data_IF_412602241774
#
_entry.id   IF_412602241774
#
_cell.length_a   1.000
_cell.length_b   1.000
_cell.length_c   1.000
_cell.angle_alpha   90.00
_cell.angle_beta   90.00
_cell.angle_gamma   90.00
#
_symmetry.space_group_name_H-M   'P 1'
#
loop_
_entity.id
_entity.type
_entity.pdbx_description
1 polymer ?
#
# COMPACT_ATOMS: atom_id res chain seq x y z
N UNK A 1 -34.54 14.53 -37.80
CA UNK A 1 -34.13 13.06 -38.11
C UNK A 1 -32.86 13.73 -37.04
N UNK A 2 -32.91 13.67 -35.63
CA UNK A 2 -31.56 13.28 -35.32
C UNK A 2 -30.34 12.12 -34.99
N UNK A 3 -29.30 12.35 -35.78
CA UNK A 3 -28.07 11.58 -36.32
C UNK A 3 -27.65 11.26 -34.65
N UNK A 4 -27.88 10.61 -33.81
CA UNK A 4 -27.28 10.32 -32.40
C UNK A 4 -26.01 9.51 -32.88
N UNK A 5 -24.65 10.62 -32.93
CA UNK A 5 -23.46 10.42 -32.71
C UNK A 5 -23.00 8.89 -32.36
N UNK A 6 -22.73 7.95 -33.02
CA UNK A 6 -22.31 6.78 -31.85
C UNK A 6 -20.80 7.12 -31.38
N UNK A 7 -20.61 7.69 -30.39
CA UNK A 7 -19.28 7.63 -29.64
C UNK A 7 -18.60 5.85 -29.83
N UNK A 8 -17.64 5.86 -30.84
CA UNK A 8 -17.18 4.75 -31.05
C UNK A 8 -16.12 4.87 -29.61
N UNK A 9 -16.38 4.14 -28.73
CA UNK A 9 -15.15 4.12 -28.06
C UNK A 9 -13.76 3.55 -28.54
N UNK A 10 -13.31 4.07 -28.15
CA UNK A 10 -11.37 3.56 -29.17
C UNK A 10 -11.22 2.08 -28.53
N UNK A 11 -11.09 1.43 -29.63
CA UNK A 11 -11.00 0.00 -29.20
C UNK A 11 -9.29 -0.42 -28.71
N UNK A 12 -8.63 -1.21 -27.79
CA UNK A 12 -7.38 -1.50 -27.08
C UNK A 12 -6.43 -1.51 -28.24
N UNK A 13 -5.65 -0.49 -27.84
CA UNK A 13 -4.52 -1.14 -28.99
C UNK A 13 -3.18 -1.92 -28.48
N UNK A 14 -3.10 -3.11 -29.35
CA UNK A 14 -2.21 -4.06 -29.07
C UNK A 14 -0.75 -4.06 -29.93
N UNK A 15 0.47 -4.14 -29.40
CA UNK A 15 1.50 -4.15 -29.82
C UNK A 15 1.65 -5.52 -30.60
N UNK A 16 1.95 -5.29 -31.91
CA UNK A 16 1.69 -6.82 -32.87
C UNK A 16 2.90 -8.06 -31.88
N UNK A 17 4.11 -7.59 -31.41
CA UNK A 17 5.01 -8.56 -30.28
C UNK A 17 4.31 -8.63 -29.18
N UNK A 18 3.11 -8.01 -28.73
CA UNK A 18 2.80 -8.20 -27.34
C UNK A 18 1.78 -9.22 -27.38
N UNK A 19 1.90 -10.50 -26.39
CA UNK A 19 1.25 -11.92 -26.36
C UNK A 19 -0.14 -11.65 -25.38
N UNK A 20 -1.23 -12.01 -25.62
CA UNK A 20 -2.10 -11.47 -24.90
C UNK A 20 -2.93 -13.12 -25.19
N UNK A 21 -3.45 -13.45 -23.83
CA UNK A 21 -4.35 -14.66 -23.80
C UNK A 21 -5.75 -14.14 -24.74
N UNK A 22 -6.24 -15.40 -25.20
CA UNK A 22 -7.82 -15.19 -25.61
C UNK A 22 -8.88 -14.76 -25.03
N UNK A 23 -8.23 -15.24 -23.22
CA UNK A 23 -9.72 -14.95 -22.78
C UNK A 23 -9.31 -13.88 -21.65
N UNK A 24 -8.07 -13.37 -21.76
CA UNK A 24 -7.99 -11.90 -21.01
C UNK A 24 -9.04 -10.79 -21.54
N UNK A 25 -9.95 -10.17 -20.74
CA UNK A 25 -10.45 -8.68 -21.08
C UNK A 25 -10.29 -7.14 -20.86
N UNK A 26 -9.66 -6.52 -22.22
CA UNK A 26 -9.58 -5.05 -22.39
C UNK A 26 -10.26 -4.47 -22.52
N UNK A 27 -10.63 -3.50 -21.72
CA UNK A 27 -11.71 -2.45 -21.89
C UNK A 27 -11.24 -1.74 -23.24
N UNK A 28 -11.72 -0.19 -23.46
CA UNK A 28 -12.13 0.17 -23.97
C UNK A 28 -10.32 1.58 -23.69
N UNK A 29 -9.78 1.68 -25.04
CA UNK A 29 -8.36 3.21 -24.69
C UNK A 29 -7.23 2.10 -23.72
N UNK A 30 -7.69 0.58 -23.74
CA UNK A 30 -6.16 0.11 -23.34
C UNK A 30 -4.86 -0.11 -24.45
N UNK A 31 -3.72 0.06 -24.24
CA UNK A 31 -2.67 0.59 -24.38
C UNK A 31 -1.79 -0.76 -24.02
N UNK A 32 -1.13 -1.79 -25.15
CA UNK A 32 -0.53 -2.41 -24.38
C UNK A 32 0.87 -2.58 -25.36
N UNK A 33 2.08 -2.36 -24.24
CA UNK A 33 3.29 -2.23 -25.67
C UNK A 33 3.92 -3.42 -25.79
N UNK A 34 5.45 -2.95 -26.35
CA UNK A 34 5.70 -4.29 -27.03
C UNK A 34 6.28 -4.87 -26.28
N UNK A 35 6.64 -6.41 -26.47
CA UNK A 35 6.69 -8.02 -25.63
C UNK A 35 6.11 -7.86 -24.32
N UNK A 36 4.96 -7.03 -24.26
CA UNK A 36 4.15 -7.47 -22.64
C UNK A 36 3.23 -8.78 -23.18
N UNK A 37 3.31 -9.38 -21.95
CA UNK A 37 2.66 -10.87 -21.78
C UNK A 37 1.35 -10.42 -20.61
N UNK A 38 -0.13 -10.26 -21.35
CA UNK A 38 -1.16 -10.61 -20.37
C UNK A 38 -1.69 -12.51 -20.30
N UNK A 39 -1.55 -12.65 -19.36
CA UNK A 39 -2.05 -13.99 -19.20
C UNK A 39 -3.55 -14.28 -19.46
N UNK A 40 -3.73 -15.38 -19.32
CA UNK A 40 -5.45 -15.96 -18.76
C UNK A 40 -5.73 -15.16 -17.82
N UNK A 41 -7.44 -15.26 -17.69
CA UNK A 41 -8.09 -14.67 -16.99
C UNK A 41 -7.75 -13.33 -16.37
N UNK A 42 -6.96 -12.78 -16.47
CA UNK A 42 -6.74 -11.41 -16.82
C UNK A 42 -7.64 -10.14 -16.88
N UNK A 43 -8.35 -9.24 -15.97
CA UNK A 43 -9.02 -8.10 -16.60
C UNK A 43 -8.02 -6.70 -16.36
N UNK A 44 -8.32 -6.12 -17.31
CA UNK A 44 -7.87 -4.26 -17.77
C UNK A 44 -8.72 -3.25 -17.87
N UNK A 45 -9.23 -2.67 -17.18
CA UNK A 45 -9.99 -1.61 -16.56
C UNK A 45 -9.36 -0.09 -18.30
N UNK A 46 -10.19 0.28 -18.32
CA UNK A 46 -10.68 1.29 -19.80
C UNK A 46 -8.80 2.45 -19.09
N UNK A 47 -8.67 2.61 -20.26
CA UNK A 47 -7.30 3.47 -20.73
C UNK A 47 -5.96 3.39 -19.81
N UNK A 48 -6.18 2.13 -19.71
CA UNK A 48 -4.84 1.45 -18.91
C UNK A 48 -3.52 1.46 -20.29
N UNK A 49 -2.33 1.17 -19.42
CA UNK A 49 -1.22 1.52 -20.26
C UNK A 49 -0.31 0.40 -19.45
N UNK A 50 -0.09 -0.31 -20.85
CA UNK A 50 1.26 -1.37 -20.22
C UNK A 50 2.46 -1.21 -21.00
N UNK A 51 3.62 -0.73 -20.68
CA UNK A 51 4.85 -1.00 -21.32
C UNK A 51 5.26 -1.68 -21.41
N UNK A 52 6.46 -1.66 -22.38
CA UNK A 52 7.16 -2.62 -23.04
C UNK A 52 7.88 -3.83 -21.88
N UNK A 53 7.38 -4.87 -22.14
CA UNK A 53 7.99 -6.44 -21.44
C UNK A 53 7.11 -6.22 -19.99
N UNK A 54 6.06 -5.31 -20.06
CA UNK A 54 5.54 -5.83 -18.40
C UNK A 54 4.64 -7.06 -18.40
N UNK A 55 4.10 -7.51 -17.44
CA UNK A 55 4.04 -8.89 -17.60
C UNK A 55 2.53 -9.06 -16.35
N UNK A 56 1.18 -9.54 -16.64
CA UNK A 56 0.11 -9.25 -16.24
C UNK A 56 -0.37 -10.55 -16.00
N UNK A 57 0.26 -11.56 -14.90
CA UNK A 57 -0.19 -12.96 -14.58
C UNK A 57 -1.89 -13.33 -14.25
N UNK A 58 -1.78 -14.09 -14.26
CA UNK A 58 -3.19 -15.23 -14.29
C UNK A 58 -4.17 -14.74 -13.08
N UNK A 59 -5.21 -14.60 -13.19
CA UNK A 59 -6.06 -14.26 -11.74
C UNK A 59 -5.48 -12.45 -11.54
N UNK A 60 -4.97 -11.74 -12.46
CA UNK A 60 -5.20 -10.14 -11.97
C UNK A 60 -5.89 -9.43 -12.77
N UNK A 61 -6.59 -8.49 -11.85
CA UNK A 61 -7.59 -7.21 -12.26
C UNK A 61 -7.04 -6.04 -11.63
N UNK A 62 -7.05 -4.71 -12.83
CA UNK A 62 -6.88 -3.53 -12.87
C UNK A 62 -7.83 -2.90 -13.14
N UNK A 63 -8.16 -1.67 -12.68
CA UNK A 63 -9.03 -0.88 -12.78
C UNK A 63 -9.01 0.33 -13.90
N UNK A 64 -8.82 1.01 -13.90
CA UNK A 64 -9.15 1.77 -15.08
C UNK A 64 -7.70 2.81 -15.02
N UNK A 65 -7.25 3.47 -16.08
CA UNK A 65 -6.11 4.74 -16.23
C UNK A 65 -4.98 4.09 -15.57
N UNK A 66 -4.48 3.32 -15.13
CA UNK A 66 -3.26 2.43 -14.39
C UNK A 66 -2.37 2.56 -15.72
N UNK A 67 -1.05 3.29 -15.19
CA UNK A 67 0.07 2.79 -16.06
C UNK A 67 0.61 1.89 -15.57
N UNK A 68 1.42 1.15 -15.80
CA UNK A 68 2.23 -0.19 -16.14
C UNK A 68 3.60 -0.53 -16.91
N UNK A 69 4.47 0.21 -16.27
CA UNK A 69 6.41 0.49 -16.92
C UNK A 69 6.67 -1.00 -16.92
N UNK A 70 7.60 -0.36 -17.77
CA UNK A 70 8.58 -1.33 -18.49
C UNK A 70 9.20 -2.78 -17.14
N UNK A 71 9.30 -3.66 -17.66
CA UNK A 71 9.30 -4.95 -16.69
C UNK A 71 8.78 -5.02 -15.57
N UNK A 72 7.86 -4.24 -15.22
CA UNK A 72 7.18 -4.52 -13.98
C UNK A 72 5.85 -5.67 -14.17
N UNK A 73 6.11 -7.00 -13.27
CA UNK A 73 5.44 -8.01 -13.11
C UNK A 73 4.19 -8.16 -11.87
N UNK A 74 2.92 -7.66 -12.02
CA UNK A 74 1.77 -8.12 -11.62
C UNK A 74 1.18 -9.12 -11.46
N UNK A 75 0.65 -9.60 -10.14
CA UNK A 75 0.01 -11.17 -10.37
C UNK A 75 0.61 -12.48 -9.89
N UNK A 76 2.05 -11.91 -9.92
CA UNK A 76 3.11 -12.91 -9.63
C UNK A 76 2.69 -14.06 -8.34
N UNK A 77 2.81 -15.23 -8.70
CA UNK A 77 2.98 -16.19 -7.82
C UNK A 77 2.87 -15.97 -6.59
N UNK A 78 2.63 -16.32 -5.26
CA UNK A 78 3.17 -16.30 -4.02
C UNK A 78 3.90 -16.90 -3.70
N UNK A 79 5.19 -15.66 -2.71
CA UNK A 79 6.70 -16.14 -2.49
C UNK A 79 6.57 -16.64 -1.44
N UNK A 80 5.52 -17.86 -0.74
CA UNK A 80 5.18 -18.75 0.00
C UNK A 80 5.65 -20.26 -0.33
N UNK A 81 6.61 -21.01 0.12
CA UNK A 81 6.99 -22.18 -0.02
C UNK A 81 5.53 -23.20 0.53
N UNK A 82 4.64 -22.74 1.27
CA UNK A 82 3.59 -23.86 1.11
C UNK A 82 2.62 -23.67 0.39
N UNK A 83 2.03 -22.61 -0.59
CA UNK A 83 1.47 -22.30 -1.46
C UNK A 83 1.14 -23.37 -2.00
N UNK A 84 0.18 -23.73 -2.61
CA UNK A 84 0.13 -24.88 -3.68
C UNK A 84 -0.37 -23.98 -4.67
N UNK A 85 0.60 -24.39 -5.81
CA UNK A 85 0.51 -23.78 -7.18
C UNK A 85 -0.84 -23.84 -8.21
N UNK A 86 -1.87 -24.88 -7.34
CA UNK A 86 -3.07 -24.65 -8.13
C UNK A 86 -3.75 -23.90 -7.87
N UNK A 87 -3.92 -23.06 -6.24
CA UNK A 87 -4.57 -22.08 -5.75
C UNK A 87 -5.24 -21.27 -6.43
N UNK A 88 -6.31 -20.89 -6.42
CA UNK A 88 -7.07 -19.93 -7.05
C UNK A 88 -7.25 -18.44 -6.38
N UNK A 89 -5.93 -17.66 -6.54
CA UNK A 89 -5.76 -16.46 -5.61
C UNK A 89 -5.94 -15.11 -6.55
N UNK A 90 -5.97 -14.16 -6.26
CA UNK A 90 -6.27 -12.84 -6.88
C UNK A 90 -5.24 -11.72 -6.66
N UNK A 91 -4.83 -11.03 -7.70
CA UNK A 91 -4.70 -9.36 -7.46
C UNK A 91 -5.84 -8.85 -7.97
N UNK A 92 -6.07 -7.98 -6.80
CA UNK A 92 -6.99 -6.78 -7.66
C UNK A 92 -6.65 -5.10 -7.19
N UNK A 93 -6.23 -4.54 -8.35
CA UNK A 93 -5.67 -2.94 -8.39
C UNK A 93 -7.12 -2.10 -8.32
N UNK A 94 -6.90 -1.27 -8.03
CA UNK A 94 -7.97 0.15 -7.85
C UNK A 94 -7.36 0.88 -9.54
N UNK A 95 -8.08 1.86 -9.29
CA UNK A 95 -7.98 2.93 -10.40
C UNK A 95 -6.74 4.38 -9.80
N UNK A 96 -5.90 4.77 -11.32
CA UNK A 96 -5.59 6.06 -11.41
C UNK A 96 -3.90 5.31 -11.21
N UNK A 97 -3.65 4.17 -10.62
CA UNK A 97 -2.39 3.55 -10.29
C UNK A 97 -1.03 3.77 -11.03
N UNK A 98 0.61 4.22 -10.71
CA UNK A 98 1.54 4.04 -11.57
C UNK A 98 2.36 3.57 -10.58
N UNK A 99 2.97 2.20 -11.63
CA UNK A 99 3.68 1.11 -11.08
C UNK A 99 4.99 1.25 -11.81
N UNK A 100 5.97 1.98 -11.45
CA UNK A 100 7.51 2.60 -12.61
C UNK A 100 7.99 1.09 -12.68
N UNK A 101 9.21 1.26 -13.04
CA UNK A 101 10.04 -0.38 -13.80
C UNK A 101 10.12 -1.22 -13.07
N UNK A 102 9.79 -2.42 -13.23
CA UNK A 102 10.75 -3.42 -12.63
C UNK A 102 9.67 -3.28 -11.06
N UNK A 103 8.87 -2.91 -10.78
CA UNK A 103 8.07 -3.08 -9.65
C UNK A 103 7.08 -4.82 -9.78
N UNK A 104 7.32 -5.26 -8.68
CA UNK A 104 6.23 -6.32 -8.72
C UNK A 104 5.32 -6.62 -7.53
N UNK A 105 4.54 -7.56 -8.18
CA UNK A 105 2.80 -7.85 -6.60
C UNK A 105 2.90 -9.28 -6.97
N UNK A 106 2.93 -9.45 -6.06
CA UNK A 106 1.93 -11.11 -5.46
C UNK A 106 0.50 -11.45 -5.45
N UNK A 107 -0.33 -11.95 -5.89
CA UNK A 107 -1.17 -12.40 -6.00
C UNK A 107 -1.48 -13.06 -4.08
N UNK A 108 -2.58 -13.27 -3.57
CA UNK A 108 -2.95 -13.81 -2.50
C UNK A 108 -2.26 -15.36 -2.19
N UNK A 109 -2.34 -16.06 -0.87
CA UNK A 109 -2.05 -17.58 -1.19
C UNK A 109 -3.13 -17.86 -0.39
N UNK A 110 -4.13 -17.37 -0.15
CA UNK A 110 -5.58 -18.60 0.27
C UNK A 110 -6.53 -18.62 -0.87
N UNK A 111 -6.85 -19.82 -0.77
CA UNK A 111 -7.97 -19.82 -2.23
C UNK A 111 -9.05 -18.82 -1.86
N UNK A 112 -9.52 -18.41 -3.38
CA UNK A 112 -10.26 -17.43 -3.01
C UNK A 112 -9.95 -15.34 -2.57
N UNK A 113 -8.82 -15.34 -2.20
CA UNK A 113 -8.30 -14.34 -1.64
C UNK A 113 -7.63 -13.56 -2.44
N UNK A 114 -7.67 -12.52 -2.39
CA UNK A 114 -6.60 -11.58 -2.85
C UNK A 114 -5.50 -10.61 -2.14
N UNK A 115 -4.52 -10.03 -3.16
CA UNK A 115 -4.03 -9.05 -2.97
C UNK A 115 -4.39 -7.71 -3.31
N UNK A 116 -4.31 -7.19 -2.24
CA UNK A 116 -5.53 -5.18 -2.74
C UNK A 116 -4.62 -4.48 -3.00
N UNK A 117 -5.03 -3.33 -3.95
CA UNK A 117 -3.68 -2.46 -4.02
C UNK A 117 -5.64 -1.21 -4.77
N UNK A 118 -5.60 -0.39 -3.86
CA UNK A 118 -6.34 0.87 -3.78
C UNK A 118 -6.38 1.90 -4.89
N UNK A 119 -6.54 2.85 -4.70
CA UNK A 119 -6.53 4.62 -6.24
C UNK A 119 -5.26 5.12 -6.23
N UNK A 120 -4.48 5.87 -6.71
CA UNK A 120 -3.90 6.69 -7.24
C UNK A 120 -2.53 6.03 -6.21
N UNK A 121 -2.18 4.86 -6.33
CA UNK A 121 -1.01 5.00 -5.08
C UNK A 121 -0.10 5.26 -6.46
N UNK A 122 1.26 4.89 -6.00
CA UNK A 122 2.67 5.61 -7.04
C UNK A 122 3.63 4.29 -6.00
N UNK A 123 3.88 3.55 -7.06
CA UNK A 123 5.02 2.65 -6.97
C UNK A 123 6.60 2.80 -7.60
N UNK A 124 7.39 3.35 -7.34
CA UNK A 124 8.36 3.88 -8.04
C UNK A 124 9.24 2.22 -8.06
N UNK A 125 10.40 2.56 -9.02
CA UNK A 125 11.85 1.68 -9.43
C UNK A 125 12.09 0.75 -9.05
N UNK A 126 11.48 -0.85 -8.93
CA UNK A 126 11.55 -2.08 -8.05
C UNK A 126 10.87 -2.20 -6.52
N UNK A 127 10.11 -1.39 -6.34
CA UNK A 127 8.95 -1.58 -5.09
C UNK A 127 8.64 -2.90 -5.62
N UNK A 128 8.23 -3.35 -4.03
CA UNK A 128 7.91 -4.78 -4.11
C UNK A 128 6.46 -4.73 -2.89
N UNK A 129 5.26 -5.81 -3.52
CA UNK A 129 4.54 -6.24 -2.32
C UNK A 129 4.36 -7.64 -2.47
N UNK A 130 4.72 -8.29 -1.35
CA UNK A 130 4.39 -9.82 -1.35
C UNK A 130 2.99 -10.70 -1.25
N UNK A 131 2.28 -11.54 -0.91
CA UNK A 131 1.11 -12.16 -1.03
C UNK A 131 0.16 -11.36 0.10
N UNK A 132 -1.11 -11.27 0.10
CA UNK A 132 -1.88 -11.07 0.80
C UNK A 132 -1.91 -9.55 1.74
N UNK A 133 -1.08 -8.75 0.77
CA UNK A 133 -0.77 -7.38 0.86
C UNK A 133 -1.93 -6.50 0.23
N UNK A 134 -2.39 -5.78 1.81
CA UNK A 134 -3.47 -4.26 1.46
C UNK A 134 -2.77 -3.12 1.14
N UNK A 135 -2.93 -2.40 -0.04
CA UNK A 135 -1.86 -1.19 -0.12
C UNK A 135 -3.24 -0.21 -0.41
N UNK A 136 -3.58 0.54 0.78
CA UNK A 136 -4.84 1.71 0.67
C UNK A 136 -4.50 2.69 -0.72
N UNK A 137 -5.78 3.16 -0.53
CA UNK A 137 -5.50 4.55 -1.13
C UNK A 137 -4.23 6.01 -1.15
N UNK A 138 -4.08 6.63 -2.40
CA UNK A 138 -3.01 7.56 -2.26
C UNK A 138 -1.39 7.20 -1.85
N UNK A 139 -1.34 6.08 -1.20
CA UNK A 139 -0.02 5.61 -0.76
C UNK A 139 1.07 5.33 -1.69
N UNK A 140 2.45 5.84 -1.40
CA UNK A 140 4.06 5.91 -2.14
C UNK A 140 4.54 5.07 -1.87
N UNK A 141 5.29 3.90 -2.43
CA UNK A 141 6.72 3.11 -2.39
C UNK A 141 7.57 3.90 -3.24
N UNK A 142 8.43 4.38 -2.62
CA UNK A 142 9.52 4.85 -3.27
C UNK A 142 10.69 3.56 -3.80
N UNK A 143 11.95 4.25 -4.16
CA UNK A 143 12.44 2.99 -4.72
C UNK A 143 12.70 1.86 -4.06
N UNK A 144 12.62 0.82 -4.15
CA UNK A 144 13.36 -0.31 -3.78
C UNK A 144 12.21 -0.79 -2.34
N UNK A 145 11.55 -0.07 -1.87
CA UNK A 145 10.75 -0.04 -0.76
C UNK A 145 9.48 -1.59 -1.24
N UNK A 146 9.54 -2.15 0.20
CA UNK A 146 8.77 -4.10 0.38
C UNK A 146 8.27 -4.25 1.33
N UNK A 147 6.78 -4.57 0.68
CA UNK A 147 5.88 -4.96 1.71
C UNK A 147 6.19 -6.84 1.92
N UNK A 148 6.26 -7.20 2.84
CA UNK A 148 6.41 -8.91 3.48
C UNK A 148 4.83 -9.17 3.40
N UNK A 149 4.23 -10.50 3.07
CA UNK A 149 3.44 -10.87 2.88
C UNK A 149 2.15 -10.60 4.27
N UNK A 150 1.30 -10.04 3.77
CA UNK A 150 -0.16 -10.27 5.28
C UNK A 150 0.18 -8.90 5.58
N UNK A 151 0.78 -7.71 4.59
CA UNK A 151 1.07 -6.41 5.57
C UNK A 151 -0.18 -5.53 5.33
N UNK A 152 -0.19 -4.47 5.72
CA UNK A 152 -1.02 -3.09 5.34
C UNK A 152 -0.61 -2.13 5.64
N UNK A 153 -0.64 -1.31 4.41
CA UNK A 153 0.23 0.30 4.28
C UNK A 153 -1.37 0.67 3.78
N UNK A 154 -1.41 2.05 5.03
CA UNK A 154 -2.89 2.87 5.15
C UNK A 154 -2.56 4.19 4.18
N UNK A 155 -3.38 4.64 4.11
CA UNK A 155 -3.97 5.80 2.87
C UNK A 155 -2.96 6.63 3.39
N UNK A 156 -2.13 7.17 2.27
CA UNK A 156 -1.22 8.45 2.32
C UNK A 156 -0.06 7.71 2.98
N UNK A 157 0.13 6.32 3.20
CA UNK A 157 1.25 6.28 4.03
C UNK A 157 2.44 6.36 2.49
N UNK A 158 4.19 7.06 3.03
CA UNK A 158 4.95 6.42 2.29
C UNK A 158 6.01 6.28 2.64
N UNK A 159 6.65 5.15 1.92
CA UNK A 159 7.78 3.93 2.29
C UNK A 159 8.93 4.96 1.35
N UNK A 160 10.04 5.51 2.25
CA UNK A 160 11.18 5.94 1.02
C UNK A 160 11.96 4.62 0.66
N UNK A 161 12.94 5.19 0.01
CA UNK A 161 13.43 4.01 -0.55
C UNK A 161 14.67 3.38 0.40
N UNK A 162 14.49 1.92 -0.22
CA UNK A 162 14.24 0.56 0.64
C UNK A 162 14.37 0.47 1.90
N UNK A 163 12.79 0.97 2.74
CA UNK A 163 12.14 0.64 3.26
C UNK A 163 11.23 -0.57 3.36
N UNK A 164 11.73 -1.24 4.36
CA UNK A 164 11.11 -2.62 4.44
C UNK A 164 10.46 -3.03 5.47
N UNK A 165 8.83 -3.39 5.17
CA UNK A 165 8.19 -3.70 6.19
C UNK A 165 8.09 -5.31 5.95
N UNK A 166 8.06 -5.62 7.70
CA UNK A 166 7.88 -6.97 7.80
C UNK A 166 6.47 -8.11 7.74
N UNK A 167 6.40 -9.03 7.50
CA UNK A 167 5.17 -9.37 7.27
C UNK A 167 4.18 -9.56 9.00
N UNK A 168 3.09 -9.42 8.38
CA UNK A 168 1.70 -9.18 9.54
C UNK A 168 1.86 -8.16 10.23
N UNK A 169 2.88 -6.76 9.64
CA UNK A 169 3.02 -5.41 10.00
C UNK A 169 1.59 -4.73 9.56
N UNK A 170 1.14 -3.36 10.23
CA UNK A 170 0.60 -2.35 9.72
C UNK A 170 1.46 -1.44 9.40
N UNK A 171 0.59 -0.64 8.67
CA UNK A 171 1.62 0.99 9.02
C UNK A 171 0.54 1.63 8.58
N UNK A 172 -0.07 2.63 9.38
CA UNK A 172 -1.07 3.36 9.52
C UNK A 172 -1.36 4.80 8.29
N UNK A 173 -2.33 5.17 8.29
CA UNK A 173 -2.33 6.11 7.30
C UNK A 173 -1.39 7.30 7.81
N UNK A 174 -1.15 7.88 6.56
CA UNK A 174 0.04 9.14 6.99
C UNK A 174 1.27 9.34 7.20
N UNK A 175 1.92 7.74 7.25
CA UNK A 175 2.91 7.56 8.32
C UNK A 175 3.39 7.71 7.28
N UNK A 176 4.99 7.70 7.56
CA UNK A 176 6.44 7.93 6.56
C UNK A 176 7.60 7.56 7.12
N UNK A 177 7.68 6.04 6.02
CA UNK A 177 9.08 5.76 6.68
C UNK A 177 10.12 6.32 6.14
N UNK A 178 11.54 6.87 6.71
CA UNK A 178 13.04 7.18 6.00
C UNK A 178 13.62 5.94 5.29
N UNK A 179 14.23 6.64 4.30
CA UNK A 179 15.04 5.92 3.56
C UNK A 179 15.97 4.90 4.44
N UNK A 180 16.25 3.60 3.84
CA UNK A 180 17.02 2.29 4.66
C UNK A 180 16.04 1.90 5.53
N UNK A 181 14.89 2.58 6.34
CA UNK A 181 14.75 2.13 7.59
C UNK A 181 14.05 0.56 7.63
N UNK A 182 13.68 -0.12 8.04
CA UNK A 182 12.73 -1.24 8.81
C UNK A 182 12.40 -1.19 10.33
N UNK A 183 10.92 -2.26 9.90
CA UNK A 183 10.26 -2.69 11.00
C UNK A 183 9.40 -3.58 10.68
N UNK A 184 9.47 -4.16 12.08
CA UNK A 184 8.59 -5.55 12.29
C UNK A 184 7.70 -5.81 13.53
N UNK A 185 7.43 -4.13 13.42
CA UNK A 185 6.34 -3.93 14.61
C UNK A 185 5.12 -3.09 13.96
N UNK A 186 3.98 -2.97 14.07
CA UNK A 186 3.06 -1.65 13.97
C UNK A 186 3.23 -0.43 14.22
N UNK A 187 3.20 0.39 13.26
CA UNK A 187 3.66 1.77 13.09
C UNK A 187 2.31 2.30 13.03
N UNK A 188 1.84 3.56 14.07
CA UNK A 188 0.78 4.34 14.20
C UNK A 188 0.52 5.47 12.96
N UNK A 189 -0.71 5.62 12.70
CA UNK A 189 -0.90 6.54 11.58
C UNK A 189 -0.43 7.97 11.86
N UNK A 190 0.43 8.51 10.93
CA UNK A 190 0.63 10.01 11.12
C UNK A 190 2.09 9.65 11.81
N UNK A 191 2.52 9.03 11.88
CA UNK A 191 4.33 8.47 12.58
C UNK A 191 4.97 8.52 11.57
N UNK A 192 6.58 9.31 11.86
CA UNK A 192 7.22 9.14 11.12
C UNK A 192 8.45 7.96 11.72
N UNK A 193 8.91 7.30 11.17
CA UNK A 193 9.80 5.99 11.74
C UNK A 193 10.81 6.12 10.84
N UNK A 194 12.50 5.50 11.47
CA UNK A 194 13.79 5.24 11.31
C UNK A 194 14.71 4.25 11.60
N UNK A 195 15.15 3.67 10.64
CA UNK A 195 16.42 2.93 11.43
C UNK A 195 15.42 1.68 11.28
N UNK A 196 15.42 0.73 12.60
CA UNK A 196 15.22 -0.37 12.67
C UNK A 196 14.16 -0.54 13.90
N UNK A 197 12.92 -0.31 13.78
CA UNK A 197 11.89 -0.25 14.67
C UNK A 197 11.63 0.71 15.53
N UNK A 198 11.45 2.03 15.09
CA UNK A 198 11.96 3.29 15.79
C UNK A 198 10.95 4.31 15.45
N UNK A 199 10.11 4.84 16.21
CA UNK A 199 9.24 6.03 15.64
C UNK A 199 10.21 7.38 16.19
N UNK A 200 10.18 8.42 15.54
CA UNK A 200 11.29 9.46 15.81
C UNK A 200 9.96 10.67 16.29
N UNK A 201 9.17 10.84 15.49
CA UNK A 201 8.37 11.47 15.44
C UNK A 201 6.54 11.40 14.65
N UNK A 202 5.59 12.66 14.77
CA UNK A 202 4.64 12.54 13.97
C UNK A 202 5.41 12.98 12.30
N UNK A 203 4.51 13.18 11.51
CA UNK A 203 5.01 13.07 10.32
C UNK A 203 4.22 14.61 9.75
N UNK A 204 4.59 15.47 10.30
CA UNK A 204 4.33 17.01 10.32
C UNK A 204 4.50 17.45 9.42
N UNK A 205 4.95 17.06 8.11
CA UNK A 205 5.18 17.64 6.88
C UNK A 205 4.14 16.93 6.21
N UNK A 206 4.04 15.87 6.22
CA UNK A 206 2.90 15.27 5.49
C UNK A 206 1.55 15.84 5.91
N UNK A 207 1.13 15.84 7.30
CA UNK A 207 0.06 16.55 7.63
C UNK A 207 0.11 18.02 7.23
N UNK A 208 0.45 18.58 7.36
CA UNK A 208 0.87 20.06 6.80
C UNK A 208 0.33 20.06 5.47
N UNK A 209 0.49 19.38 4.24
CA UNK A 209 0.56 18.96 3.01
C UNK A 209 -0.88 18.55 2.93
N UNK A 210 -1.50 18.09 3.64
CA UNK A 210 -2.37 17.62 3.71
C UNK A 210 -3.46 18.04 3.31
N UNK A 211 -4.96 18.24 2.29
CA UNK A 211 -6.04 18.76 2.00
C UNK A 211 -6.90 18.54 2.92
N UNK A 212 -6.66 17.48 3.41
CA UNK A 212 -7.98 16.42 4.45
C UNK A 212 -7.70 16.33 5.84
N UNK A 213 -6.32 17.34 6.38
CA UNK A 213 -6.13 17.14 7.64
C UNK A 213 -6.20 18.79 8.51
N UNK A 214 -6.89 19.06 9.12
CA UNK A 214 -6.81 20.40 9.22
C UNK A 214 -5.70 21.00 10.60
N UNK A 215 -6.27 22.30 11.02
CA UNK A 215 -4.95 22.56 12.31
C UNK A 215 -5.31 21.68 13.88
N UNK A 216 -6.94 21.96 13.67
CA UNK A 216 -7.51 20.83 15.10
C UNK A 216 -7.16 19.58 14.98
N UNK A 217 -7.16 18.61 13.55
CA UNK A 217 -6.93 17.46 13.38
C UNK A 217 -5.25 17.59 14.12
N UNK A 218 -4.26 18.37 13.35
CA UNK A 218 -3.26 18.28 14.15
C UNK A 218 -2.74 18.54 15.27
N UNK A 219 -3.66 19.32 15.77
CA UNK A 219 -3.52 19.24 17.47
C UNK A 219 -3.94 18.07 18.13
N UNK A 220 -5.21 17.94 18.03
CA UNK A 220 -5.27 16.36 18.65
C UNK A 220 -5.00 15.05 18.30
N UNK A 221 -4.67 14.81 16.46
CA UNK A 221 -3.26 14.03 16.78
C UNK A 221 -2.15 14.18 17.04
N UNK A 222 -1.56 15.14 17.68
CA UNK A 222 -0.48 15.33 18.30
C UNK A 222 -0.88 15.14 19.93
N UNK A 223 -1.71 15.52 20.65
CA UNK A 223 -1.80 15.14 21.92
C UNK A 223 -1.96 13.67 21.90
N UNK A 224 -2.90 12.89 20.80
CA UNK A 224 -3.08 11.35 21.16
C UNK A 224 -1.53 10.88 20.91
N UNK A 225 -0.65 10.90 20.13
CA UNK A 225 0.44 10.58 19.90
C UNK A 225 1.63 10.80 21.55
N UNK A 226 0.95 11.98 22.24
CA UNK A 226 1.74 12.53 23.22
C UNK A 226 1.57 11.47 24.44
N UNK A 227 0.09 10.88 24.26
CA UNK A 227 -0.71 10.42 25.46
C UNK A 227 0.12 8.95 25.08
N UNK A 228 0.76 8.19 23.86
CA UNK A 228 0.72 6.86 23.66
C UNK A 228 2.48 7.18 23.87
N UNK A 229 3.05 8.46 23.75
CA UNK A 229 4.37 8.07 23.65
C UNK A 229 5.59 9.09 24.22
N UNK A 230 4.54 9.62 25.40
CA UNK A 230 5.56 11.07 26.22
C UNK A 230 4.92 11.11 27.09
N UNK A 231 4.16 10.70 27.63
CA UNK A 231 3.18 10.91 28.87
C UNK A 231 3.52 9.58 30.23
N UNK A 232 5.05 8.42 29.43
CA UNK A 232 5.00 7.70 30.10
C UNK A 232 4.21 6.95 30.54
N UNK A 233 2.81 6.33 30.23
CA UNK A 233 1.85 5.60 30.24
C UNK A 233 2.20 4.50 29.78
N UNK A 234 1.51 3.19 29.94
CA UNK A 234 2.00 2.13 29.34
C UNK A 234 0.46 1.98 27.79
N UNK A 235 0.54 1.18 27.14
CA UNK A 235 -0.65 1.81 25.75
C UNK A 235 -1.94 1.32 26.39
N UNK A 236 -1.91 0.35 27.23
CA UNK A 236 -3.46 0.51 27.51
C UNK A 236 -3.77 1.38 28.54
N UNK A 237 -3.15 1.88 29.23
CA UNK A 237 -3.52 3.11 30.17
C UNK A 237 -3.01 4.83 29.12
N UNK A 238 -2.58 4.46 28.20
CA UNK A 238 -3.14 5.56 27.03
C UNK A 238 -4.21 5.87 26.46
N UNK A 239 -4.45 4.61 26.00
CA UNK A 239 -6.05 3.69 25.95
C UNK A 239 -7.19 4.61 26.51
N UNK A 240 -6.79 4.05 27.56
CA UNK A 240 -8.25 5.05 28.66
C UNK A 240 -7.72 6.09 28.72
N UNK A 241 -6.98 6.73 28.96
CA UNK A 241 -6.64 8.05 28.54
C UNK A 241 -7.37 8.80 27.78
N UNK A 242 -6.81 8.21 26.58
CA UNK A 242 -7.88 8.66 25.03
C UNK A 242 -9.38 8.25 25.12
N UNK A 243 -10.04 7.26 25.72
CA UNK A 243 -11.16 7.18 26.31
C UNK A 243 -11.62 7.80 27.08
N UNK A 244 -11.17 8.51 27.94
CA UNK A 244 -11.58 9.26 28.94
C UNK A 244 -11.67 10.80 28.33
N UNK A 245 -11.33 11.45 27.54
CA UNK A 245 -11.06 12.90 26.94
C UNK A 245 -12.29 13.28 26.39
N UNK A 246 -13.73 12.14 25.75
CA UNK A 246 -14.15 12.84 25.15
C UNK A 246 -13.61 12.64 23.69
N UNK A 247 -14.74 13.44 22.91
CA UNK A 247 -15.10 13.73 21.29
C UNK A 247 -13.69 13.84 20.68
N UNK A 248 -12.93 13.15 19.74
CA UNK A 248 -11.91 13.34 19.25
C UNK A 248 -12.68 13.42 17.57
N UNK A 249 -11.30 14.25 17.07
CA UNK A 249 -11.66 14.37 15.58
C UNK A 249 -11.38 12.68 14.69
N UNK A 250 -12.41 12.67 13.71
CA UNK A 250 -11.86 11.90 12.92
C UNK A 250 -10.64 10.89 12.71
N UNK A 251 -9.73 12.50 12.99
CA UNK A 251 -8.39 11.81 11.98
C UNK A 251 -7.37 11.19 13.70
N UNK A 252 -7.92 12.10 14.14
CA UNK A 252 -7.39 11.35 15.75
C UNK A 252 -7.72 10.03 16.55
N UNK A 253 -9.84 9.85 16.13
CA UNK A 253 -9.96 8.50 16.30
C UNK A 253 -9.37 7.77 15.68
N UNK A 254 -9.33 7.85 14.77
CA UNK A 254 -8.10 6.29 13.29
C UNK A 254 -7.15 6.50 13.92
N UNK A 255 -6.22 7.43 14.35
CA UNK A 255 -4.73 7.30 15.58
C UNK A 255 -5.26 6.38 16.92
N UNK A 256 -6.35 7.03 17.69
CA UNK A 256 -6.46 5.81 18.60
C UNK A 256 -7.41 4.68 18.84
N UNK A 257 -7.89 3.88 17.48
CA UNK A 257 -8.88 3.11 17.31
C UNK A 257 -7.46 2.27 16.11
N UNK A 258 -6.31 2.71 16.02
CA UNK A 258 -5.49 1.99 15.23
C UNK A 258 -4.61 1.52 16.91
N UNK A 259 -4.07 2.12 17.50
CA UNK A 259 -3.60 1.40 19.02
C UNK A 259 -4.31 0.83 19.57
N UNK A 260 -5.68 0.98 19.42
CA UNK A 260 -6.83 -0.55 20.40
C UNK A 260 -6.36 -1.85 19.34
N UNK A 261 -6.48 -1.68 17.96
CA UNK A 261 -6.29 -2.56 17.17
C UNK A 261 -5.06 -3.35 17.43
N UNK A 262 -4.22 -2.48 17.73
CA UNK A 262 -2.62 -3.03 17.92
C UNK A 262 -2.47 -3.63 19.47
N UNK A 263 -3.22 -3.12 20.11
CA UNK A 263 -3.61 -4.04 21.72
C UNK A 263 -4.00 -5.43 21.86
N UNK A 264 -5.18 -5.14 20.87
CA UNK A 264 -6.48 -6.31 20.96
C UNK A 264 -5.64 -7.38 19.90
N UNK A 265 -4.74 -7.18 18.86
CA UNK A 265 -4.05 -8.14 17.86
C UNK A 265 -3.78 -9.47 18.36
N UNK A 266 -3.97 -10.40 17.64
CA UNK A 266 -3.48 -11.56 18.07
C UNK A 266 -2.67 -12.47 17.04
N UNK A 267 -1.79 -13.48 17.50
CA UNK A 267 -1.14 -13.79 15.88
C UNK A 267 -1.97 -14.25 14.99
N UNK A 268 -1.11 -14.35 13.71
CA UNK A 268 0.47 -13.81 14.09
C UNK A 268 0.30 -11.73 13.83
N UNK A 269 -0.49 -11.58 14.35
CA UNK A 269 -0.21 -9.96 13.88
C UNK A 269 0.14 -9.49 15.30
N UNK A 270 -0.08 -9.66 16.37
CA UNK A 270 0.72 -9.26 17.55
C UNK A 270 1.84 -8.77 17.88
N UNK A 271 2.52 -7.71 16.77
CA UNK A 271 3.45 -7.53 16.80
C UNK A 271 3.79 -6.47 17.73
N UNK A 272 3.03 -5.90 18.36
CA UNK A 272 2.96 -4.58 18.89
C UNK A 272 3.28 -3.45 18.53
N UNK A 273 2.92 -2.06 19.14
CA UNK A 273 3.38 -0.97 18.55
C UNK A 273 4.83 -0.40 18.64
N UNK A 274 5.37 0.13 17.30
CA UNK A 274 7.05 0.33 17.30
C UNK A 274 6.74 1.79 18.29
N UNK A 275 8.03 1.24 19.09
CA UNK A 275 8.42 2.31 20.31
C UNK A 275 8.75 3.55 19.51
N UNK A 276 8.81 4.77 20.75
CA UNK A 276 9.24 5.93 20.13
C UNK A 276 11.20 5.89 20.77
N UNK A 277 12.13 6.16 20.01
CA UNK A 277 13.31 6.69 19.79
C UNK A 277 13.61 7.38 20.90
N UNK A 278 14.31 6.68 22.12
CA UNK A 278 14.39 7.38 23.40
C UNK A 278 15.70 8.63 22.81
N UNK A 279 16.08 9.95 23.67
CA UNK A 279 16.85 10.81 23.05
C UNK A 279 18.63 10.64 23.49
N UNK A 280 18.47 9.77 24.56
CA UNK A 280 20.26 8.88 24.68
C UNK A 280 20.58 7.72 23.85
N UNK A 281 20.09 7.46 22.69
CA UNK A 281 21.06 7.05 21.70
C UNK A 281 21.29 7.98 20.50
N UNK A 282 22.57 8.67 20.43
CA UNK A 282 23.30 8.98 19.34
C UNK A 282 23.85 7.63 19.02
N UNK A 283 23.99 8.26 17.36
CA UNK A 283 24.32 7.49 16.76
C UNK A 283 25.55 7.14 16.79
N UNK A 284 26.20 6.38 17.61
CA UNK A 284 27.87 6.09 17.69
C UNK A 284 28.32 6.29 15.88
N UNK A 285 29.61 7.05 15.50
CA UNK A 285 29.92 7.59 13.89
C UNK A 285 30.27 6.35 13.17
#
# INVERSE_FOLDING_TARGET
MHRRGLWRHPMAKIHPTAIVHPTAVLRDGVEIGAYSIVEADVVIGSGSVLGEHAILRRYTTIGRNNIVDSYAVLGGAPQDRKCDPRTVSYLRVGDDNVFREGVTISRATGEGHATLVGNRTYWMTGAHAGHDVIVEDDAILVNGAALAGHTVLGRGAILSANVAVHQFCWVGEMAMGQGNSATSMHIPPFALFAGANRIVSLNAVGMRRSTWINKEDCHQIKEAFDLTYRRSLTVNDALRAMDEQGEWGAAATRFRDFVRRVVSAQSPYNRGLCPLRRRDQTIGG
#
